data_IF_712267990927
#
_entry.id   IF_712267990927
#
_cell.length_a   1.000
_cell.length_b   1.000
_cell.length_c   1.000
_cell.angle_alpha   90.00
_cell.angle_beta   90.00
_cell.angle_gamma   90.00
#
_symmetry.space_group_name_H-M   'P 1'
#
loop_
_entity.id
_entity.type
_entity.pdbx_description
1 polymer ?
#
# COMPACT_ATOMS: atom_id res chain seq x y z
N UNK A 1 -4.69 -23.14 -9.97
CA UNK A 1 -4.08 -24.49 -9.22
C UNK A 1 -4.33 -24.18 -7.83
N UNK A 2 -5.22 -25.80 -7.87
CA UNK A 2 -5.82 -25.78 -6.38
C UNK A 2 -5.36 -26.37 -5.43
N UNK A 3 -5.11 -25.79 -4.24
CA UNK A 3 -4.55 -26.19 -3.01
C UNK A 3 -6.02 -26.58 -2.27
N UNK A 4 -5.53 -27.93 -2.27
CA UNK A 4 -6.86 -28.63 -1.39
C UNK A 4 -8.46 -28.60 -1.71
N UNK A 5 -8.70 -27.69 -3.15
CA UNK A 5 -10.12 -28.22 -3.31
C UNK A 5 -11.14 -26.67 -2.79
N UNK A 6 -9.99 -25.90 -2.03
CA UNK A 6 -10.93 -24.71 -1.24
C UNK A 6 -10.85 -23.63 -2.16
N UNK A 7 -9.63 -23.19 -2.58
CA UNK A 7 -9.39 -22.03 -3.97
C UNK A 7 -8.82 -22.64 -4.98
N UNK A 8 -8.73 -21.71 -5.68
CA UNK A 8 -7.83 -21.53 -6.63
C UNK A 8 -7.01 -20.41 -6.81
N UNK A 9 -5.43 -20.76 -6.90
CA UNK A 9 -4.72 -19.62 -6.93
C UNK A 9 -4.52 -19.18 -8.39
N UNK A 10 -4.88 -18.08 -8.88
CA UNK A 10 -4.57 -17.91 -10.33
C UNK A 10 -3.29 -17.23 -10.73
N UNK A 11 -2.39 -17.03 -9.67
CA UNK A 11 -0.69 -16.59 -9.34
C UNK A 11 -0.37 -17.46 -10.40
N UNK A 12 -0.24 -17.83 -11.69
CA UNK A 12 0.48 -18.80 -12.57
C UNK A 12 1.40 -17.72 -12.44
N UNK A 13 2.68 -18.53 -11.72
CA UNK A 13 3.73 -18.06 -11.55
C UNK A 13 3.89 -17.91 -13.24
N UNK A 14 4.65 -16.40 -13.39
CA UNK A 14 5.11 -15.82 -14.46
C UNK A 14 3.70 -15.77 -16.00
N UNK A 15 2.52 -15.72 -15.24
CA UNK A 15 1.73 -15.48 -16.46
C UNK A 15 0.32 -15.01 -15.72
N UNK A 16 0.40 -13.61 -15.47
CA UNK A 16 -1.04 -12.69 -14.57
C UNK A 16 -1.69 -12.18 -15.84
N UNK A 17 -1.41 -12.51 -17.08
CA UNK A 17 -2.21 -12.26 -17.89
C UNK A 17 -3.55 -13.21 -18.34
N UNK A 18 -3.48 -14.31 -17.69
CA UNK A 18 -4.98 -15.31 -17.31
C UNK A 18 -5.92 -14.15 -16.78
N UNK A 19 -5.73 -13.52 -15.66
CA UNK A 19 -6.57 -12.47 -15.15
C UNK A 19 -7.14 -11.24 -15.81
N UNK A 20 -5.58 -10.36 -15.55
CA UNK A 20 -5.88 -9.14 -16.17
C UNK A 20 -6.85 -8.77 -17.50
N UNK A 21 -6.68 -9.77 -18.23
CA UNK A 21 -7.33 -10.61 -20.22
C UNK A 21 -8.63 -10.48 -19.46
N UNK A 22 -9.28 -11.04 -18.42
CA UNK A 22 -10.65 -10.98 -18.10
C UNK A 22 -11.40 -10.29 -17.12
N UNK A 23 -10.52 -8.87 -16.80
CA UNK A 23 -10.81 -7.95 -15.78
C UNK A 23 -11.24 -7.01 -16.95
N UNK A 24 -12.71 -6.36 -16.70
CA UNK A 24 -13.59 -5.34 -17.57
C UNK A 24 -13.83 -4.14 -16.57
N UNK A 25 -13.08 -3.36 -16.30
CA UNK A 25 -13.54 -1.69 -15.37
C UNK A 25 -14.19 -1.24 -16.32
N UNK A 26 -15.47 -0.65 -15.95
CA UNK A 26 -16.18 0.25 -16.19
C UNK A 26 -15.85 1.68 -15.36
N UNK A 27 -15.98 2.59 -15.47
CA UNK A 27 -15.75 3.68 -15.07
C UNK A 27 -17.15 5.10 -16.07
N UNK A 28 -18.21 5.30 -14.95
CA UNK A 28 -19.41 6.10 -15.14
C UNK A 28 -19.22 7.50 -14.23
N UNK A 29 -19.95 8.40 -14.74
CA UNK A 29 -20.41 9.25 -13.78
C UNK A 29 -21.86 9.52 -13.19
N UNK A 30 -21.57 8.44 -11.65
CA UNK A 30 -22.81 8.44 -10.94
C UNK A 30 -23.68 9.52 -10.43
N UNK A 31 -24.92 10.09 -10.29
CA UNK A 31 -26.11 10.83 -9.94
C UNK A 31 -26.19 10.73 -8.52
N UNK A 32 -26.36 9.59 -8.11
CA UNK A 32 -26.22 9.44 -6.64
C UNK A 32 -24.77 9.13 -6.24
N UNK A 33 -24.89 9.90 -5.08
CA UNK A 33 -23.47 9.70 -4.19
C UNK A 33 -23.82 8.69 -3.31
N UNK A 34 -23.60 7.61 -3.28
CA UNK A 34 -23.27 6.67 -2.10
C UNK A 34 -21.83 5.84 -2.52
N UNK A 35 -20.89 7.07 -2.27
CA UNK A 35 -19.28 7.04 -2.43
C UNK A 35 -18.70 6.25 -0.93
N UNK A 36 -17.98 5.76 -1.10
CA UNK A 36 -17.07 5.28 0.04
C UNK A 36 -15.97 6.77 0.58
N UNK A 37 -16.47 6.49 2.13
CA UNK A 37 -16.32 8.08 2.92
C UNK A 37 -14.74 7.81 2.76
N UNK A 38 -13.70 9.04 1.75
CA UNK A 38 -12.92 9.28 1.62
C UNK A 38 -12.21 9.26 3.23
N UNK A 39 -10.88 9.20 3.42
CA UNK A 39 -9.97 9.20 4.71
C UNK A 39 -9.66 10.56 4.55
N UNK A 40 -9.82 10.73 5.63
CA UNK A 40 -9.57 12.78 6.31
C UNK A 40 -7.73 12.69 6.05
N UNK A 41 -7.52 13.91 5.45
CA UNK A 41 -6.24 14.16 5.29
C UNK A 41 -5.51 14.06 6.90
N UNK A 42 -4.48 13.67 7.16
CA UNK A 42 -3.36 13.55 7.94
C UNK A 42 -1.90 14.38 7.41
N UNK A 43 -2.08 15.70 7.18
CA UNK A 43 -0.96 15.59 6.19
C UNK A 43 -0.23 17.21 7.76
N UNK A 44 -1.46 17.18 8.67
CA UNK A 44 -1.33 18.13 9.70
C UNK A 44 -0.32 16.81 10.81
N UNK A 45 -0.38 15.98 10.49
CA UNK A 45 0.57 14.72 11.08
C UNK A 45 2.03 14.61 10.46
N UNK A 46 2.43 15.64 9.67
CA UNK A 46 3.52 15.22 8.59
C UNK A 46 4.13 17.04 8.45
N UNK A 47 4.41 17.43 9.50
CA UNK A 47 4.69 19.10 9.69
C UNK A 47 5.75 19.60 9.34
N UNK A 48 6.91 18.33 8.83
CA UNK A 48 8.13 18.88 7.99
C UNK A 48 7.92 18.77 6.20
N UNK A 49 7.22 17.70 6.43
CA UNK A 49 6.60 17.61 4.93
C UNK A 49 5.86 18.61 4.48
N UNK A 50 4.51 19.33 5.47
CA UNK A 50 3.59 20.02 5.18
C UNK A 50 4.58 21.68 4.93
N UNK A 51 5.35 21.85 5.78
CA UNK A 51 6.10 23.09 5.67
C UNK A 51 7.02 23.20 4.43
N UNK A 52 7.43 22.23 4.12
CA UNK A 52 8.14 22.12 2.45
C UNK A 52 7.16 22.51 1.54
N UNK A 53 5.95 22.04 1.29
CA UNK A 53 4.60 22.12 0.54
C UNK A 53 4.83 23.38 0.16
N UNK A 54 4.41 23.65 1.59
CA UNK A 54 3.79 25.45 1.41
C UNK A 54 4.84 25.79 1.57
N UNK A 55 6.32 25.88 1.38
CA UNK A 55 7.48 26.84 1.04
C UNK A 55 7.74 26.52 -0.74
N UNK A 56 7.02 25.27 -1.30
CA UNK A 56 7.08 25.26 -2.41
C UNK A 56 8.66 24.32 -2.83
N UNK A 57 9.12 23.97 -1.44
CA UNK A 57 10.47 23.20 -1.91
C UNK A 57 10.75 22.24 -2.45
N UNK A 58 11.75 21.33 -2.95
CA UNK A 58 11.65 19.94 -3.30
C UNK A 58 11.38 19.21 -2.20
N UNK A 59 10.70 18.27 -2.57
CA UNK A 59 10.47 16.81 -1.56
C UNK A 59 10.98 15.73 -2.10
N UNK A 60 11.37 14.88 -1.31
CA UNK A 60 11.73 13.16 -1.82
C UNK A 60 10.91 12.45 -1.11
N UNK A 61 10.83 11.52 -1.41
CA UNK A 61 9.71 10.71 -1.31
C UNK A 61 10.26 9.14 -1.67
N UNK A 62 10.20 8.37 -0.82
CA UNK A 62 10.39 6.82 -0.95
C UNK A 62 9.07 5.91 -0.95
N UNK A 63 9.04 5.14 -1.73
CA UNK A 63 7.61 4.22 -1.09
C UNK A 63 8.90 2.89 -1.14
N UNK A 64 8.26 2.26 -0.19
CA UNK A 64 9.19 1.09 0.48
C UNK A 64 8.13 0.12 1.21
N UNK A 65 8.01 -1.28 0.20
CA UNK A 65 7.12 -1.96 0.74
C UNK A 65 7.54 -3.68 0.39
N UNK A 66 6.33 -4.44 0.28
CA UNK A 66 6.32 -5.54 -0.53
C UNK A 66 5.98 -5.81 -1.78
N UNK A 67 5.48 -6.90 -1.99
CA UNK A 67 4.84 -7.09 -3.61
C UNK A 67 3.33 -6.11 -4.01
N UNK A 68 2.43 -6.16 -2.89
CA UNK A 68 1.33 -4.81 -3.17
C UNK A 68 2.11 -3.55 -3.70
N UNK A 69 3.28 -2.95 -2.82
CA UNK A 69 3.88 -1.83 -3.41
C UNK A 69 4.78 -2.12 -4.43
N UNK A 70 5.28 -2.75 -4.82
CA UNK A 70 5.68 -2.88 -6.24
C UNK A 70 4.81 -2.69 -7.24
N UNK A 71 3.07 -3.01 -7.15
CA UNK A 71 2.02 -2.76 -7.94
C UNK A 71 1.90 -4.73 -8.89
N UNK A 72 2.32 -5.64 -7.94
CA UNK A 72 2.34 -6.55 -8.54
C UNK A 72 0.32 -7.35 -8.89
N UNK A 73 0.56 -7.89 -10.28
CA UNK A 73 -1.04 -8.23 -10.70
C UNK A 73 -1.64 -6.77 -10.79
N UNK A 74 -1.50 -6.13 -11.00
CA UNK A 74 -1.97 -4.72 -11.94
C UNK A 74 -1.86 -5.03 -13.53
N UNK A 75 -2.25 -4.33 -14.60
CA UNK A 75 -2.58 -4.43 -15.32
C UNK A 75 -0.64 -3.57 -16.49
N UNK A 76 -0.67 -2.26 -15.91
CA UNK A 76 -0.34 -2.02 -16.01
C UNK A 76 1.87 -2.63 -16.02
N UNK A 77 2.07 -3.08 -14.35
CA UNK A 77 3.26 -3.61 -14.61
C UNK A 77 3.76 -4.50 -15.16
N UNK A 78 2.94 -5.56 -15.78
CA UNK A 78 3.07 -6.89 -16.74
C UNK A 78 2.93 -6.68 -18.30
N UNK A 79 2.51 -4.74 -18.64
CA UNK A 79 2.52 -4.39 -19.93
C UNK A 79 1.00 -5.51 -20.62
N UNK A 80 0.34 -5.43 -19.52
CA UNK A 80 -1.20 -6.00 -20.13
C UNK A 80 -1.97 -5.77 -20.15
N UNK A 81 -3.05 -4.99 -21.18
CA UNK A 81 -4.18 -4.37 -21.39
C UNK A 81 -4.80 -4.56 -20.13
N UNK A 82 -6.08 -2.96 -19.53
CA UNK A 82 -5.71 -1.84 -20.25
C UNK A 82 -4.26 -1.41 -19.91
N UNK A 83 -3.57 -1.36 -19.48
CA UNK A 83 -2.12 -0.88 -19.41
C UNK A 83 -2.56 0.08 -17.88
N UNK A 84 -3.20 -0.23 -17.07
CA UNK A 84 -3.46 1.18 -16.18
C UNK A 84 -2.19 1.43 -14.97
N UNK A 85 -1.44 2.56 -15.09
CA UNK A 85 -0.29 2.60 -13.79
C UNK A 85 -0.73 2.04 -12.70
N UNK A 86 0.93 1.26 -12.05
CA UNK A 86 0.75 0.65 -11.30
C UNK A 86 0.04 2.16 -10.26
N UNK A 87 -0.56 1.60 -8.63
CA UNK A 87 -1.28 2.42 -7.61
C UNK A 87 -0.01 3.82 -7.50
N UNK A 88 1.29 2.96 -7.30
CA UNK A 88 2.60 3.89 -6.93
C UNK A 88 2.91 5.01 -7.57
N UNK A 89 2.77 5.17 -9.29
CA UNK A 89 2.88 5.80 -10.67
C UNK A 89 1.89 6.81 -10.45
N UNK A 90 0.67 6.47 -10.10
CA UNK A 90 -0.49 7.16 -10.15
C UNK A 90 -1.10 8.41 -8.78
N UNK A 91 -0.17 7.36 -7.36
CA UNK A 91 0.70 8.56 -6.62
C UNK A 91 0.81 9.56 -7.06
N UNK A 92 2.52 8.98 -7.84
CA UNK A 92 3.07 9.91 -8.11
C UNK A 92 2.91 11.04 -9.05
N UNK A 93 2.16 10.80 -10.17
CA UNK A 93 1.50 11.53 -11.00
C UNK A 93 0.55 12.50 -10.18
N UNK A 94 -0.23 12.22 -8.98
CA UNK A 94 -1.44 13.06 -8.59
C UNK A 94 -0.06 14.02 -7.70
N UNK A 95 0.74 13.95 -7.04
CA UNK A 95 1.68 14.33 -6.45
C UNK A 95 2.39 15.65 -7.61
N UNK A 96 2.68 15.35 -8.54
CA UNK A 96 3.35 16.30 -9.83
C UNK A 96 1.96 17.12 -10.01
N UNK A 97 0.94 16.69 -10.25
CA UNK A 97 -0.56 17.65 -10.77
C UNK A 97 -0.54 18.62 -9.32
N UNK A 98 -0.75 18.12 -8.02
CA UNK A 98 -1.56 18.63 -6.83
C UNK A 98 -0.48 19.82 -6.41
N UNK A 99 0.91 19.23 -5.87
CA UNK A 99 1.92 19.73 -5.24
C UNK A 99 2.22 20.51 -6.37
N UNK A 100 2.74 22.33 -5.70
CA UNK A 100 3.41 22.98 -6.62
C UNK A 100 5.46 22.91 -6.47
N UNK A 101 5.38 22.41 -5.30
CA UNK A 101 6.66 21.48 -5.33
C UNK A 101 7.17 20.50 -6.12
N UNK A 102 8.48 20.50 -6.15
CA UNK A 102 9.27 19.34 -7.09
C UNK A 102 9.38 18.15 -6.29
N UNK A 103 8.47 17.06 -6.67
CA UNK A 103 8.74 15.34 -5.87
C UNK A 103 10.15 15.07 -6.99
N UNK A 104 10.29 14.39 -5.66
CA UNK A 104 12.01 13.11 -6.15
C UNK A 104 10.98 11.85 -5.39
N UNK A 105 10.47 10.91 -6.58
CA UNK A 105 9.83 9.83 -5.76
C UNK A 105 10.71 8.26 -5.96
N UNK A 106 10.79 8.06 -5.35
CA UNK A 106 11.82 6.51 -5.47
C UNK A 106 11.02 5.24 -4.81
N UNK A 107 10.43 4.17 -5.68
CA UNK A 107 9.40 3.09 -5.13
C UNK A 107 10.88 2.07 -5.30
N UNK A 108 11.26 1.80 -3.81
CA UNK A 108 12.34 0.59 -3.76
C UNK A 108 11.86 -0.59 -3.03
N UNK A 109 10.57 -0.69 -3.03
CA UNK A 109 9.49 -2.35 -2.46
C UNK A 109 10.03 -3.44 -3.61
N UNK A 110 10.36 -4.14 -2.97
CA UNK A 110 10.80 -5.93 -3.47
C UNK A 110 9.54 -6.78 -2.79
N UNK A 111 8.77 -7.55 -3.74
CA UNK A 111 8.40 -8.90 -3.83
C UNK A 111 8.69 -9.96 -2.74
N UNK A 112 7.68 -10.12 -2.09
CA UNK A 112 7.88 -11.82 -1.37
C UNK A 112 9.01 -11.47 0.02
N UNK A 113 8.90 -10.11 0.45
CA UNK A 113 9.98 -9.58 1.72
C UNK A 113 8.56 -9.43 2.66
N UNK A 114 9.57 -9.33 4.39
CA UNK A 114 8.68 -9.24 5.10
C UNK A 114 9.08 -8.25 6.11
N UNK A 115 8.87 -7.41 6.86
CA UNK A 115 9.37 -6.26 7.94
C UNK A 115 10.76 -6.97 8.54
N UNK A 116 10.96 -8.27 9.13
CA UNK A 116 12.19 -8.26 9.46
C UNK A 116 13.51 -7.59 8.17
N UNK A 117 13.17 -8.64 6.54
CA UNK A 117 13.94 -8.34 5.73
C UNK A 117 14.02 -6.83 5.33
N UNK A 118 13.06 -6.32 5.50
CA UNK A 118 12.61 -4.30 5.82
C UNK A 118 13.77 -3.88 6.65
N UNK A 119 13.93 -4.26 7.88
CA UNK A 119 14.65 -3.54 8.94
C UNK A 119 15.96 -3.77 8.66
N UNK A 120 16.38 -5.24 8.04
CA UNK A 120 18.06 -5.33 7.34
C UNK A 120 18.37 -4.44 6.44
N UNK A 121 17.34 -4.25 5.50
CA UNK A 121 17.87 -3.31 3.94
C UNK A 121 17.47 -1.92 4.38
N UNK A 122 16.92 -1.67 5.36
CA UNK A 122 16.26 -0.46 5.72
C UNK A 122 17.00 0.64 5.55
N UNK A 123 18.41 0.81 5.51
CA UNK A 123 19.83 2.27 4.71
C UNK A 123 19.59 1.75 3.56
N UNK A 124 20.11 1.15 2.75
CA UNK A 124 19.83 1.18 0.96
C UNK A 124 18.55 1.13 0.50
N UNK A 125 17.27 0.99 1.23
CA UNK A 125 16.53 1.13 0.63
C UNK A 125 15.72 2.12 0.81
N UNK A 126 15.96 2.53 2.33
CA UNK A 126 15.21 4.16 2.50
C UNK A 126 16.12 5.14 3.29
N UNK A 127 17.11 5.07 4.09
CA UNK A 127 17.14 5.67 4.96
C UNK A 127 18.51 6.68 3.73
N UNK A 128 19.39 5.77 3.09
CA UNK A 128 20.41 6.27 2.10
C UNK A 128 19.67 7.56 1.32
N UNK A 129 18.76 7.34 0.78
CA UNK A 129 18.04 8.88 0.27
C UNK A 129 17.44 9.90 0.58
N UNK A 130 18.01 9.87 2.32
CA UNK A 130 17.64 10.80 3.34
C UNK A 130 16.19 11.49 2.75
N UNK A 131 15.24 10.64 3.08
CA UNK A 131 13.81 11.29 2.15
C UNK A 131 13.32 12.29 3.56
N UNK A 132 12.51 13.33 2.97
CA UNK A 132 11.36 13.88 3.61
C UNK A 132 10.30 13.10 4.12
N UNK A 133 9.63 12.12 3.42
CA UNK A 133 8.87 10.81 3.79
C UNK A 133 9.13 9.73 2.92
N UNK A 134 9.03 8.82 4.18
CA UNK A 134 8.77 7.43 3.44
C UNK A 134 7.66 6.58 3.70
N UNK A 135 6.86 5.99 2.89
CA UNK A 135 6.02 5.27 2.38
C UNK A 135 6.28 4.24 2.47
N UNK A 136 5.57 3.36 3.84
CA UNK A 136 6.05 2.12 4.78
C UNK A 136 4.67 1.07 4.15
N UNK A 137 4.91 0.29 3.53
CA UNK A 137 4.00 -0.42 3.19
C UNK A 137 4.17 -2.03 2.93
N UNK A 138 4.24 -2.48 4.53
CA UNK A 138 4.83 -3.76 4.71
C UNK A 138 3.40 -4.95 5.12
N UNK A 139 3.57 -6.46 5.38
CA UNK A 139 3.09 -6.73 6.59
C UNK A 139 2.27 -8.34 5.26
N UNK A 140 1.62 -8.12 4.22
CA UNK A 140 1.43 -9.32 3.72
C UNK A 140 2.36 -10.76 3.70
N UNK A 141 3.42 -10.34 3.79
CA UNK A 141 4.05 -11.31 4.02
C UNK A 141 4.64 -12.15 5.34
N UNK A 142 4.67 -11.04 6.31
CA UNK A 142 4.12 -11.24 7.63
C UNK A 142 3.33 -12.17 8.36
N UNK A 143 3.83 -12.78 9.20
CA UNK A 143 3.19 -14.35 10.00
C UNK A 143 2.89 -13.98 11.01
N UNK A 144 3.34 -12.36 11.90
CA UNK A 144 3.22 -12.93 13.27
C UNK A 144 1.70 -11.37 13.97
N UNK A 145 1.26 -11.64 15.01
CA UNK A 145 0.18 -11.09 15.68
C UNK A 145 0.43 -9.47 15.63
N UNK A 146 -0.50 -8.91 15.75
CA UNK A 146 -0.78 -7.59 16.04
C UNK A 146 0.48 -6.65 17.00
N UNK A 147 0.75 -7.34 17.70
CA UNK A 147 1.69 -6.64 19.00
C UNK A 147 3.40 -7.08 18.00
N UNK A 148 3.36 -7.83 17.56
CA UNK A 148 4.59 -8.05 17.27
C UNK A 148 5.24 -7.24 16.02
N UNK A 149 3.94 -7.18 14.80
CA UNK A 149 3.68 -6.58 13.39
C UNK A 149 4.47 -5.03 13.87
N UNK A 150 3.45 -4.51 14.92
CA UNK A 150 3.90 -3.25 15.78
C UNK A 150 5.23 -2.66 15.89
N UNK A 151 5.94 -3.53 16.52
CA UNK A 151 6.85 -3.66 17.18
C UNK A 151 8.05 -3.68 15.65
N UNK A 152 7.80 -4.74 14.91
CA UNK A 152 8.81 -4.37 13.61
C UNK A 152 8.75 -3.20 12.88
N UNK A 153 7.20 -2.70 12.74
CA UNK A 153 7.41 -1.11 12.03
C UNK A 153 7.58 -0.38 12.78
N UNK A 154 8.13 -0.54 14.54
CA UNK A 154 8.60 0.74 15.29
C UNK A 154 10.29 0.72 14.72
N UNK A 155 10.64 -0.68 14.96
CA UNK A 155 12.24 -0.56 14.56
C UNK A 155 12.34 -0.59 13.65
N UNK A 156 12.00 -0.37 12.31
CA UNK A 156 11.77 -0.61 11.22
C UNK A 156 12.33 1.25 10.64
N UNK A 157 10.79 2.23 11.43
CA UNK A 157 11.03 3.36 11.52
C UNK A 157 12.76 3.70 12.24
N UNK A 158 12.85 3.41 13.57
CA UNK A 158 14.30 3.29 14.35
C UNK A 158 15.45 3.80 13.35
N UNK A 159 15.37 2.39 12.61
CA UNK A 159 16.28 2.06 11.69
C UNK A 159 16.46 3.25 10.75
N UNK A 160 15.86 3.62 10.49
CA UNK A 160 15.79 4.71 9.00
C UNK A 160 15.82 5.94 10.14
N UNK A 161 15.63 6.38 10.99
CA UNK A 161 15.51 7.55 11.59
C UNK A 161 17.12 7.71 11.99
N UNK A 162 17.72 6.77 12.40
CA UNK A 162 19.18 6.90 12.60
C UNK A 162 20.25 7.18 11.77
N UNK A 163 19.92 7.11 10.34
CA UNK A 163 20.44 7.64 8.99
C UNK A 163 19.83 9.01 8.76
N UNK A 164 18.64 8.93 8.69
CA UNK A 164 18.12 10.30 7.76
C UNK A 164 16.71 10.75 9.39
N UNK A 165 17.43 11.21 10.18
CA UNK A 165 16.47 11.76 11.14
C UNK A 165 14.99 12.20 11.27
N UNK A 166 15.44 13.43 10.09
CA UNK A 166 14.51 14.53 9.74
C UNK A 166 13.22 13.61 9.17
N UNK A 167 12.96 11.97 8.34
CA UNK A 167 12.25 11.26 7.99
C UNK A 167 10.50 11.23 8.84
N UNK A 168 10.06 11.81 7.70
CA UNK A 168 8.44 11.26 8.51
C UNK A 168 8.24 10.13 7.61
N UNK A 169 6.85 9.58 8.53
CA UNK A 169 6.24 8.31 8.05
C UNK A 169 4.99 8.48 7.53
N UNK A 170 4.53 7.60 6.51
CA UNK A 170 3.11 7.45 6.13
C UNK A 170 2.92 5.80 5.83
N UNK A 171 2.17 5.48 7.03
CA UNK A 171 2.18 3.79 7.27
C UNK A 171 1.12 3.34 6.15
N UNK A 172 1.20 2.42 5.72
CA UNK A 172 0.25 1.36 4.84
C UNK A 172 0.27 0.15 5.55
N UNK A 173 -1.18 -0.65 6.36
CA UNK A 173 -1.37 -1.55 6.19
C UNK A 173 -1.52 -2.17 5.17
N UNK A 174 -1.03 -3.48 4.78
CA UNK A 174 -1.11 -4.57 4.11
C UNK A 174 -2.47 -4.81 3.36
N UNK A 175 -3.27 -5.07 1.97
CA UNK A 175 -4.41 -4.93 1.86
C UNK A 175 -4.73 -5.89 2.12
N UNK A 176 -5.77 -6.74 2.41
CA UNK A 176 -6.31 -7.83 2.99
C UNK A 176 -6.42 -9.20 1.99
N UNK A 177 -5.86 -10.31 2.75
CA UNK A 177 -6.02 -11.39 1.72
C UNK A 177 -7.42 -11.95 1.65
N UNK A 178 -7.35 -12.66 0.16
CA UNK A 178 -8.46 -13.74 0.23
C UNK A 178 -8.76 -14.48 1.69
N UNK A 179 -10.26 -14.43 2.48
CA UNK A 179 -10.31 -15.02 3.80
C UNK A 179 -10.47 -16.13 2.85
N UNK A 180 -10.83 -17.31 2.25
CA UNK A 180 -10.43 -18.43 2.11
C UNK A 180 -8.80 -19.36 2.32
N UNK A 181 -7.94 -18.16 1.78
CA UNK A 181 -6.43 -18.35 1.68
C UNK A 181 -6.15 -18.10 3.24
N UNK A 182 -6.89 -17.56 4.56
CA UNK A 182 -6.60 -17.15 5.74
C UNK A 182 -7.25 -18.07 7.09
N UNK A 183 -8.05 -19.18 6.61
CA UNK A 183 -9.01 -19.76 7.82
C UNK A 183 -8.16 -20.29 8.76
N UNK A 184 -6.82 -20.36 9.16
CA UNK A 184 -6.23 -21.43 9.72
C UNK A 184 -5.37 -20.21 11.10
N UNK A 185 -5.40 -20.22 11.82
CA UNK A 185 -4.50 -20.19 12.78
C UNK A 185 -3.11 -19.90 12.82
N UNK A 186 -2.42 -20.86 12.10
CA UNK A 186 -1.06 -20.30 11.73
C UNK A 186 -0.77 -20.20 9.86
N UNK A 187 -1.61 -19.59 9.98
CA UNK A 187 -1.70 -19.77 8.01
C UNK A 187 -0.83 -18.47 7.56
N UNK A 188 -0.31 -18.21 6.72
CA UNK A 188 0.52 -17.30 6.10
C UNK A 188 -0.43 -16.01 6.31
N UNK A 189 -1.41 -16.17 6.14
CA UNK A 189 -2.32 -14.72 6.22
C UNK A 189 -3.24 -14.38 7.11
N UNK A 190 -3.31 -15.13 8.63
CA UNK A 190 -3.68 -15.74 9.48
C UNK A 190 -4.06 -14.21 10.02
N UNK A 191 -3.60 -13.07 10.08
CA UNK A 191 -3.17 -11.80 10.84
C UNK A 191 -3.10 -10.24 10.18
N UNK A 192 -3.45 -10.20 8.90
CA UNK A 192 -3.33 -9.46 8.12
C UNK A 192 -4.46 -8.34 8.35
N UNK A 193 -5.57 -8.79 8.95
CA UNK A 193 -7.10 -7.94 8.78
C UNK A 193 -6.82 -7.50 10.60
N UNK A 194 -5.89 -7.41 11.27
CA UNK A 194 -5.42 -6.89 12.63
C UNK A 194 -4.37 -5.74 12.12
N UNK A 195 -3.82 -5.95 11.23
CA UNK A 195 -2.34 -4.96 10.91
C UNK A 195 -2.52 -3.25 11.12
N UNK A 196 -3.91 -2.97 9.97
CA UNK A 196 -3.88 -1.70 10.37
C UNK A 196 -5.08 -0.82 11.68
N UNK A 197 -5.03 -1.94 12.70
CA UNK A 197 -5.61 -1.46 14.07
C UNK A 197 -4.08 -1.47 14.53
N UNK A 198 -3.29 -2.56 14.81
CA UNK A 198 -2.03 -1.96 14.92
C UNK A 198 -0.86 -0.86 14.67
N UNK A 199 -1.34 -0.62 13.45
CA UNK A 199 -0.51 0.78 13.21
C UNK A 199 -0.59 1.83 13.94
N UNK A 200 -2.32 1.74 14.46
CA UNK A 200 -2.63 3.11 14.90
C UNK A 200 -1.65 3.44 15.81
N UNK A 201 -1.21 2.16 16.50
CA UNK A 201 -0.63 2.89 18.06
C UNK A 201 0.91 3.17 17.78
N UNK A 202 1.52 3.48 16.42
CA UNK A 202 2.49 4.22 15.87
C UNK A 202 2.20 5.62 15.52
N UNK A 203 0.83 5.80 15.75
CA UNK A 203 0.34 7.30 14.86
C UNK A 203 0.99 8.49 15.62
N UNK A 204 1.35 9.65 14.95
CA UNK A 204 1.45 10.96 15.92
C UNK A 204 2.32 11.94 15.22
N UNK A 205 3.23 12.81 15.91
CA UNK A 205 3.85 13.99 15.14
C UNK A 205 5.21 13.55 14.22
N UNK A 206 4.92 13.50 13.01
CA UNK A 206 5.70 13.06 11.94
C UNK A 206 5.04 11.76 11.58
N UNK A 207 4.32 10.81 12.04
CA UNK A 207 3.90 9.77 11.37
C UNK A 207 2.16 9.70 10.80
N UNK A 208 1.53 9.36 9.70
CA UNK A 208 0.37 9.26 9.40
C UNK A 208 0.06 8.05 9.02
N UNK A 209 -1.31 7.40 8.76
CA UNK A 209 -1.77 6.61 8.76
C UNK A 209 -2.84 6.31 7.47
N UNK A 210 -2.07 5.61 6.65
CA UNK A 210 -3.37 4.94 5.25
C UNK A 210 -4.37 4.13 5.35
N UNK A 211 -5.81 4.19 5.84
CA UNK A 211 -6.20 2.81 6.42
C UNK A 211 -6.79 2.51 5.46
N UNK A 212 -6.01 1.62 4.32
CA UNK A 212 -6.54 0.95 2.85
C UNK A 212 -7.67 0.14 3.52
N UNK A 213 -7.25 -1.18 4.61
CA UNK A 213 -8.77 -2.04 5.30
C UNK A 213 -9.28 -1.41 5.54
N UNK A 214 -9.67 -0.36 6.26
CA UNK A 214 -11.33 -0.12 6.37
C UNK A 214 -12.03 0.55 5.39
N UNK A 215 -11.27 1.03 4.12
CA UNK A 215 -11.87 1.06 2.46
C UNK A 215 -12.50 -0.65 2.34
N UNK A 216 -11.35 -1.44 2.10
CA UNK A 216 -11.00 -2.89 1.62
C UNK A 216 -12.60 -3.49 2.31
N UNK A 217 -12.52 -2.87 3.11
CA UNK A 217 -13.53 -3.91 4.32
C UNK A 217 -15.09 -3.45 3.99
N UNK A 218 -15.07 -2.41 3.41
CA UNK A 218 -16.45 -1.26 3.11
C UNK A 218 -16.80 -1.52 1.52
N UNK A 219 -15.62 -1.74 0.57
CA UNK A 219 -15.96 -2.26 -0.99
C UNK A 219 -16.48 -3.49 -0.50
N UNK A 220 -15.63 -5.12 0.44
CA UNK A 220 -16.17 -6.15 0.33
C UNK A 220 -17.90 -6.38 0.62
N UNK A 221 -18.21 -5.50 1.06
CA UNK A 221 -19.98 -5.69 1.64
C UNK A 221 -20.74 -5.52 0.12
N UNK A 222 -19.89 -5.20 -1.02
CA UNK A 222 -20.38 -5.22 -2.41
C UNK A 222 -20.09 -5.29 -3.31
N UNK A 223 -18.81 -5.78 -3.26
CA UNK A 223 -18.08 -6.82 -4.32
C UNK A 223 -17.57 -8.20 -3.85
N UNK A 224 -17.44 -9.17 -4.75
CA UNK A 224 -16.57 -10.39 -4.10
C UNK A 224 -15.05 -9.78 -3.76
N UNK A 225 -14.28 -11.16 -3.78
CA UNK A 225 -12.89 -10.55 -3.58
C UNK A 225 -12.34 -10.73 -4.82
N UNK A 226 -12.53 -11.80 -6.08
CA UNK A 226 -12.17 -11.86 -7.23
C UNK A 226 -12.39 -10.52 -7.99
N UNK A 227 -13.48 -9.81 -7.19
CA UNK A 227 -13.49 -8.77 -8.28
C UNK A 227 -13.01 -7.57 -8.26
N UNK A 228 -11.88 -7.38 -7.10
CA UNK A 228 -10.94 -6.66 -6.62
C UNK A 228 -9.54 -7.09 -6.36
N UNK A 229 -9.07 -8.44 -6.83
CA UNK A 229 -8.17 -9.10 -6.76
C UNK A 229 -7.46 -9.46 -8.02
N UNK A 230 -6.21 -9.31 -8.14
CA UNK A 230 -5.24 -9.68 -9.46
C UNK A 230 -4.56 -11.12 -9.39
N UNK A 231 -4.78 -12.36 -8.66
CA UNK A 231 -4.25 -13.26 -8.29
C UNK A 231 -5.38 -13.99 -7.75
N UNK A 232 -6.26 -13.28 -6.95
CA UNK A 232 -7.45 -14.31 -5.98
C UNK A 232 -6.90 -14.75 -4.91
N UNK A 233 -5.41 -14.10 -4.18
CA UNK A 233 -5.19 -14.33 -3.32
C UNK A 233 -4.62 -13.41 -2.10
N UNK A 234 -3.78 -12.02 -2.33
CA UNK A 234 -3.34 -10.96 -2.04
C UNK A 234 -2.97 -10.09 -2.56
N UNK A 235 -3.12 -10.14 -3.69
CA UNK A 235 -2.60 -8.72 -4.79
C UNK A 235 -3.66 -8.07 -5.48
N UNK A 236 -3.66 -6.52 -5.11
CA UNK A 236 -5.07 -6.00 -6.12
C UNK A 236 -4.73 -5.80 -7.19
N UNK A 237 -6.20 -5.74 -8.02
CA UNK A 237 -5.91 -5.65 -9.67
C UNK A 237 -6.09 -4.23 -9.41
N UNK A 238 -6.38 -3.64 -11.19
CA UNK A 238 -6.72 -1.82 -11.36
C UNK A 238 -7.21 -1.66 -10.84
N UNK A 239 -8.16 -1.99 -10.37
CA UNK A 239 -9.48 -1.66 -9.61
C UNK A 239 -9.02 -1.40 -7.84
N UNK A 240 -8.55 -1.79 -7.38
CA UNK A 240 -7.94 -2.13 -5.87
C UNK A 240 -7.08 -0.92 -5.80
N UNK A 241 -6.26 -1.24 -6.98
CA UNK A 241 -5.03 -0.43 -6.81
C UNK A 241 -5.04 1.11 -6.80
N UNK A 242 -6.03 1.37 -8.05
CA UNK A 242 -6.66 2.75 -7.99
C UNK A 242 -7.00 2.97 -6.93
N UNK A 243 -7.75 2.61 -5.76
CA UNK A 243 -8.69 3.01 -4.62
C UNK A 243 -7.42 3.29 -3.53
N UNK A 244 -6.38 2.25 -3.96
CA UNK A 244 -5.04 2.68 -2.80
C UNK A 244 -4.36 3.89 -3.19
N UNK A 245 -3.91 3.99 -4.53
CA UNK A 245 -3.66 5.40 -4.55
C UNK A 245 -4.68 6.98 -4.44
N UNK A 246 -6.00 6.21 -4.14
CA UNK A 246 -6.40 7.53 -3.74
C UNK A 246 -6.70 7.59 -2.20
N UNK A 247 -6.84 6.50 -1.61
CA UNK A 247 -6.97 6.94 0.21
C UNK A 247 -5.25 7.33 0.35
N UNK A 248 -4.24 6.79 -0.35
CA UNK A 248 -2.90 7.62 0.07
C UNK A 248 -3.07 9.06 -0.29
N UNK A 249 -3.69 9.31 -1.10
CA UNK A 249 -3.57 10.33 -1.87
C UNK A 249 -4.27 11.41 -0.73
N UNK A 250 -5.50 10.97 -0.76
CA UNK A 250 -6.66 11.69 0.51
C UNK A 250 -5.88 11.73 1.85
N UNK A 251 -5.35 10.95 2.30
CA UNK A 251 -4.56 10.86 3.81
C UNK A 251 -3.49 11.70 3.55
N UNK A 252 -2.79 12.19 2.26
CA UNK A 252 -1.83 13.40 2.40
C UNK A 252 -2.36 14.63 1.61
N UNK A 253 -3.45 15.01 2.18
CA UNK A 253 -4.45 15.92 1.45
C UNK A 253 -4.80 16.40 0.09
N UNK A 254 -4.47 15.50 -0.72
CA UNK A 254 -4.76 16.27 -2.03
C UNK A 254 -6.05 16.21 -2.62
#
# INVERSE_FOLDING_TARGET
MTTNGKFLNLCAIGNPKLVTEKQIAVTYKATKKELLSAPESQLDKLPKLSAKLEAGEPVKIVLYGDSVCCGCDCSGMYGQKPGQPTWAELLFHQMEEKWQSPVCFHNTSVGGVDSEWAIENSSQRAANFHPDLVILGFGMNDRCGMEEYRNKTGRLMEAIRKVSPKTEFLLIASTLPNELAATEPHHFWAHQDEYSESLKGLEGMGVAIADIQAVQKEIGKRKRYIDITGNWLNHPNDYLARILAQVVIKTLGM
#
